data_IF_665772938440
#
_entry.id   IF_665772938440
#
_cell.length_a   1.000
_cell.length_b   1.000
_cell.length_c   1.000
_cell.angle_alpha   90.00
_cell.angle_beta   90.00
_cell.angle_gamma   90.00
#
_symmetry.space_group_name_H-M   'P 1'
#
loop_
_entity.id
_entity.type
_entity.pdbx_description
1 polymer ?
#
# COMPACT_ATOMS: atom_id res chain seq x y z
N UNK A 1 -6.16 14.49 1.79
CA UNK A 1 -7.22 13.73 2.34
C UNK A 1 -7.07 13.55 3.35
N UNK A 2 -8.70 13.63 4.20
CA UNK A 2 -8.71 13.24 5.51
C UNK A 2 -8.81 11.73 6.09
N UNK A 3 -8.87 11.20 7.19
CA UNK A 3 -9.05 9.44 7.07
C UNK A 3 -10.54 9.09 6.67
N UNK A 4 -11.74 10.44 7.02
CA UNK A 4 -12.75 10.26 6.79
C UNK A 4 -13.24 10.02 4.56
N UNK A 5 -12.69 10.93 4.50
CA UNK A 5 -12.48 10.23 2.45
C UNK A 5 -11.92 9.30 2.13
N UNK A 6 -11.16 8.89 3.17
CA UNK A 6 -10.47 7.28 2.32
C UNK A 6 -11.56 6.59 2.57
N UNK A 7 -12.12 6.31 3.89
CA UNK A 7 -13.26 5.27 4.16
C UNK A 7 -14.38 4.94 3.03
N UNK A 8 -14.74 6.11 2.01
CA UNK A 8 -15.78 6.26 1.70
C UNK A 8 -15.48 6.21 0.31
N UNK A 9 -13.94 6.32 -0.50
CA UNK A 9 -13.43 6.17 -1.75
C UNK A 9 -13.38 5.48 -2.07
N UNK A 10 -13.76 4.79 -3.29
CA UNK A 10 -13.63 3.33 -4.52
C UNK A 10 -12.71 3.84 -5.07
N UNK A 11 -11.55 3.17 -5.22
CA UNK A 11 -10.16 2.89 -5.73
C UNK A 11 -10.46 2.25 -6.95
N UNK A 12 -9.88 2.17 -8.35
CA UNK A 12 -9.83 1.80 -9.47
C UNK A 12 -8.46 1.02 -9.37
N UNK A 13 -7.98 -0.43 -9.07
CA UNK A 13 -7.32 -0.71 -9.75
C UNK A 13 -6.82 -1.02 -11.25
N UNK A 14 -6.69 -0.80 -12.21
CA UNK A 14 -7.41 -0.88 -13.79
C UNK A 14 -6.82 -2.62 -14.16
N UNK A 15 -5.47 -3.03 -13.44
CA UNK A 15 -4.98 -4.10 -13.46
C UNK A 15 -5.08 -5.45 -12.67
N UNK A 16 -5.81 -4.69 -11.60
CA UNK A 16 -5.74 -5.32 -10.22
C UNK A 16 -5.00 -5.49 -9.51
N UNK A 17 -4.71 -6.66 -8.53
CA UNK A 17 -3.41 -6.79 -8.12
C UNK A 17 -2.56 -8.30 -8.91
N UNK A 18 -1.54 -8.55 -8.50
CA UNK A 18 -0.81 -9.67 -8.57
C UNK A 18 -1.80 -10.93 -7.68
N UNK A 19 -1.82 -11.66 -8.47
CA UNK A 19 -2.77 -12.96 -8.25
C UNK A 19 -4.86 -13.03 -8.24
N UNK A 20 -4.90 -11.61 -8.23
CA UNK A 20 -6.26 -11.09 -8.38
C UNK A 20 -6.91 -10.29 -8.97
N UNK A 21 -6.49 -10.20 -10.35
CA UNK A 21 -6.03 -9.57 -11.70
C UNK A 21 -7.96 -9.24 -12.03
N UNK A 22 -8.70 -10.20 -11.58
CA UNK A 22 -10.06 -9.82 -11.72
C UNK A 22 -10.53 -8.99 -11.01
N UNK A 23 -10.08 -8.75 -9.56
CA UNK A 23 -10.49 -7.50 -8.59
C UNK A 23 -9.85 -5.91 -8.99
N UNK A 24 -10.68 -5.45 -8.91
CA UNK A 24 -10.30 -3.90 -9.75
C UNK A 24 -10.50 -3.05 -8.92
N UNK A 25 -11.81 -3.01 -8.07
CA UNK A 25 -12.08 -1.93 -7.27
C UNK A 25 -12.35 -2.31 -5.89
N UNK A 26 -12.01 -1.45 -4.73
CA UNK A 26 -11.50 -1.41 -3.78
C UNK A 26 -11.59 -0.19 -3.01
N UNK A 27 -11.59 -0.41 -1.35
CA UNK A 27 -11.93 0.46 -0.88
C UNK A 27 -10.75 0.30 0.52
N UNK A 28 -10.42 1.71 0.62
CA UNK A 28 -9.53 1.81 1.55
C UNK A 28 -10.10 1.90 3.06
N UNK A 29 -9.70 1.19 4.32
CA UNK A 29 -10.62 2.10 5.79
C UNK A 29 -9.57 1.70 6.61
N UNK A 30 -10.06 2.89 7.65
CA UNK A 30 -8.56 2.72 8.82
C UNK A 30 -9.83 2.05 10.18
N UNK A 31 -8.85 0.93 11.02
CA UNK A 31 -9.65 0.35 11.78
C UNK A 31 -9.50 1.08 13.31
N UNK A 32 -8.96 1.72 13.47
CA UNK A 32 -9.15 2.80 14.38
C UNK A 32 -8.22 4.01 14.38
N UNK A 33 -8.55 5.04 15.31
CA UNK A 33 -8.01 5.96 15.22
C UNK A 33 -6.42 5.96 15.55
N UNK A 34 -5.28 7.07 15.07
CA UNK A 34 -4.26 6.63 15.26
C UNK A 34 -3.27 5.94 15.16
N UNK A 35 -3.37 4.93 14.12
CA UNK A 35 -2.85 4.17 13.83
C UNK A 35 -2.08 3.73 12.18
N UNK A 36 -1.12 2.91 11.91
CA UNK A 36 -0.57 3.11 10.56
C UNK A 36 -1.15 2.01 9.64
N UNK A 37 -1.82 1.05 10.20
CA UNK A 37 -2.21 -0.07 9.41
C UNK A 37 -4.50 0.55 8.89
N UNK A 38 -4.40 -0.28 7.76
CA UNK A 38 -5.60 0.19 7.27
C UNK A 38 -5.75 -1.61 6.10
N UNK A 39 -7.67 -1.13 5.88
CA UNK A 39 -7.68 -2.42 5.40
C UNK A 39 -7.84 -2.15 4.25
N UNK A 40 -7.64 -2.81 3.08
CA UNK A 40 -7.76 -3.15 1.47
C UNK A 40 -8.79 -3.92 0.90
N UNK A 41 -10.12 -3.21 1.43
CA UNK A 41 -11.36 -4.32 1.29
C UNK A 41 -11.83 -4.68 -0.65
N UNK A 42 -12.08 -5.62 -1.00
CA UNK A 42 -12.12 -5.53 -2.59
C UNK A 42 -14.33 -5.56 -2.39
N UNK A 43 -14.33 -4.66 -3.21
CA UNK A 43 -15.51 -4.57 -4.10
C UNK A 43 -16.46 -5.07 -4.39
N UNK A 44 -15.86 -6.45 -4.86
CA UNK A 44 -16.37 -7.76 -5.80
C UNK A 44 -16.14 -8.92 -5.11
N UNK A 45 -15.51 -9.00 -4.38
CA UNK A 45 -15.19 -10.28 -3.56
C UNK A 45 -15.17 -9.71 -2.32
N UNK A 46 -16.40 -10.20 -1.07
CA UNK A 46 -16.33 -9.46 -0.01
C UNK A 46 -15.10 -10.17 1.12
N UNK A 47 -14.98 -11.75 1.02
CA UNK A 47 -13.98 -12.03 1.23
C UNK A 47 -12.61 -11.87 1.40
N UNK A 48 -12.41 -11.47 0.15
CA UNK A 48 -11.13 -10.60 0.32
C UNK A 48 -10.79 -9.42 0.35
N UNK A 49 -9.67 -9.49 1.58
CA UNK A 49 -9.60 -7.99 2.64
C UNK A 49 -7.87 -8.55 2.66
N UNK A 50 -6.88 -7.11 2.50
CA UNK A 50 -5.40 -7.07 2.92
C UNK A 50 -5.45 -6.03 3.96
N UNK A 51 -4.72 -6.50 5.12
CA UNK A 51 -4.12 -5.61 5.74
C UNK A 51 -3.12 -5.17 5.00
N UNK A 52 -2.92 -3.57 5.11
CA UNK A 52 -1.74 -2.47 4.84
C UNK A 52 -1.51 -1.45 5.53
N UNK A 53 -0.23 -1.13 5.02
CA UNK A 53 0.37 -0.40 6.24
C UNK A 53 0.91 1.12 5.80
N UNK A 54 0.74 2.10 6.10
CA UNK A 54 1.21 3.64 5.57
C UNK A 54 2.98 3.34 6.23
N UNK A 55 3.90 2.83 5.37
CA UNK A 55 5.35 2.93 5.48
C UNK A 55 6.22 3.72 5.91
N UNK A 56 5.58 4.99 5.60
CA UNK A 56 5.99 6.45 5.81
C UNK A 56 5.75 6.87 7.59
N UNK A 57 4.81 6.16 7.87
CA UNK A 57 3.95 6.33 9.05
C UNK A 57 5.21 5.56 10.27
N UNK A 58 5.95 4.54 9.68
CA UNK A 58 6.96 3.59 10.71
C UNK A 58 8.59 4.19 10.51
N UNK A 59 8.90 4.65 9.37
CA UNK A 59 10.16 4.55 8.91
C UNK A 59 10.36 5.46 7.76
N UNK A 60 11.28 6.53 8.39
CA UNK A 60 11.92 7.46 7.13
C UNK A 60 12.82 7.16 5.95
N UNK A 61 13.13 5.82 6.42
CA UNK A 61 14.35 5.41 5.30
C UNK A 61 13.90 4.24 4.37
N UNK A 62 12.50 4.08 4.52
CA UNK A 62 12.05 3.62 3.42
C UNK A 62 12.04 4.82 2.11
N UNK A 63 12.58 4.75 1.06
CA UNK A 63 12.71 5.31 0.09
C UNK A 63 12.73 4.59 -1.67
N UNK A 64 11.57 5.12 -2.62
CA UNK A 64 12.29 4.79 -3.87
C UNK A 64 11.15 5.96 -5.01
N UNK A 65 11.78 5.77 -6.00
CA UNK A 65 11.52 6.46 -7.62
C UNK A 65 10.38 5.34 -8.25
N UNK A 66 9.36 6.26 -8.84
CA UNK A 66 8.53 6.01 -9.54
C UNK A 66 8.68 5.61 -11.06
N UNK A 67 8.48 4.62 -11.49
CA UNK A 67 8.94 4.74 -13.21
C UNK A 67 7.72 5.93 -14.07
N UNK A 68 8.49 6.83 -14.70
CA UNK A 68 7.61 7.73 -15.88
C UNK A 68 6.27 6.73 -16.17
N UNK A 69 6.21 5.76 -16.15
CA UNK A 69 5.12 4.50 -16.88
C UNK A 69 4.24 4.37 -15.80
N UNK A 70 4.01 4.31 -14.25
CA UNK A 70 3.16 4.37 -13.47
C UNK A 70 2.88 5.80 -13.49
N UNK A 71 3.53 7.09 -13.03
CA UNK A 71 3.41 8.45 -13.30
C UNK A 71 2.49 9.05 -14.32
N UNK A 72 2.48 8.27 -15.29
CA UNK A 72 1.71 8.27 -16.78
C UNK A 72 0.23 7.49 -16.03
N UNK A 73 0.20 6.11 -16.07
CA UNK A 73 -1.01 5.09 -15.70
C UNK A 73 -1.85 5.76 -14.68
N UNK A 74 -1.14 6.47 -13.42
CA UNK A 74 -1.98 7.07 -12.55
C UNK A 74 -2.59 8.31 -12.77
N UNK A 75 -2.08 8.78 -13.53
CA UNK A 75 -2.17 10.21 -13.65
C UNK A 75 -1.41 11.47 -12.87
N UNK A 76 -0.56 10.81 -12.21
CA UNK A 76 0.38 11.76 -11.28
C UNK A 76 0.26 13.01 -11.63
N UNK A 77 0.15 14.07 -10.99
CA UNK A 77 0.68 15.50 -11.05
C UNK A 77 1.84 16.14 -10.16
N UNK A 78 1.53 15.56 -9.11
CA UNK A 78 2.13 16.19 -7.63
C UNK A 78 2.46 15.16 -6.77
N UNK A 79 3.22 14.90 -5.82
CA UNK A 79 3.89 14.04 -5.03
C UNK A 79 2.52 14.31 -3.95
N UNK A 80 1.83 15.02 -3.70
CA UNK A 80 0.80 15.43 -2.51
C UNK A 80 -0.49 14.45 -3.19
N UNK A 81 -0.81 14.16 -4.75
CA UNK A 81 -1.99 13.22 -5.03
C UNK A 81 -1.33 12.10 -4.41
N UNK A 82 -0.29 11.19 -3.87
CA UNK A 82 0.25 10.11 -3.64
C UNK A 82 -0.09 9.89 -2.18
N UNK A 83 -0.93 8.47 -2.29
CA UNK A 83 -0.62 7.78 -0.81
C UNK A 83 -0.18 6.61 -1.16
N UNK A 84 0.70 5.86 -0.07
CA UNK A 84 1.49 4.85 -0.52
C UNK A 84 0.80 3.69 0.40
N UNK A 85 1.20 2.89 0.30
CA UNK A 85 0.92 1.77 1.41
C UNK A 85 1.55 0.12 1.26
N UNK A 86 2.15 -0.71 2.06
CA UNK A 86 2.35 -1.76 1.51
C UNK A 86 1.49 -2.84 2.10
N UNK A 87 1.61 -4.05 1.77
CA UNK A 87 0.89 -5.48 2.15
C UNK A 87 1.72 -5.67 2.98
N UNK A 88 0.54 -6.18 4.14
CA UNK A 88 1.07 -7.27 5.21
C UNK A 88 0.82 -8.44 5.04
N UNK A 89 1.72 -9.07 5.36
CA UNK A 89 1.86 -10.81 5.19
C UNK A 89 1.64 -11.19 6.66
N UNK A 90 0.26 -11.37 7.39
CA UNK A 90 0.40 -11.92 8.61
C UNK A 90 0.09 -13.83 9.02
N UNK A 91 1.54 -14.28 9.17
CA UNK A 91 1.24 -16.03 9.08
C UNK A 91 1.25 -15.87 10.97
N UNK A 92 0.08 -16.43 11.53
CA UNK A 92 -0.32 -16.71 12.44
C UNK A 92 -0.09 -15.72 13.10
N UNK A 93 0.73 -14.62 13.91
CA UNK A 93 0.71 -13.66 14.48
C UNK A 93 1.27 -12.53 13.84
N UNK A 94 0.92 -11.17 14.59
CA UNK A 94 1.61 -9.95 14.26
C UNK A 94 2.72 -9.93 14.46
N UNK A 95 3.64 -10.53 15.42
CA UNK A 95 5.11 -10.47 15.88
C UNK A 95 6.20 -11.37 14.66
N UNK A 96 5.16 -12.32 14.01
CA UNK A 96 6.02 -12.79 12.72
C UNK A 96 5.66 -12.02 11.56
N UNK A 97 4.45 -11.24 11.42
CA UNK A 97 4.24 -10.63 10.26
C UNK A 97 5.63 -10.01 9.29
N UNK A 98 5.69 -10.15 7.94
CA UNK A 98 6.54 -8.99 7.24
C UNK A 98 5.65 -8.02 6.21
N UNK A 99 6.35 -7.44 5.76
CA UNK A 99 5.63 -6.29 4.92
C UNK A 99 6.40 -6.94 3.04
N UNK A 100 6.07 -6.27 2.09
CA UNK A 100 6.34 -6.35 0.77
C UNK A 100 6.60 -5.03 0.22
N UNK A 101 8.26 -4.64 0.58
CA UNK A 101 8.74 -3.33 0.50
C UNK A 101 9.13 -3.17 -0.92
N UNK A 102 8.98 -4.16 -1.83
CA UNK A 102 9.69 -4.31 -3.46
C UNK A 102 8.00 -4.13 -4.12
N UNK A 103 6.60 -4.27 -3.51
CA UNK A 103 5.33 -4.32 -4.45
C UNK A 103 4.56 -3.15 -3.60
N UNK A 104 4.65 -1.81 -3.69
CA UNK A 104 3.62 -0.91 -2.62
C UNK A 104 2.87 -0.76 -3.51
N UNK A 105 1.74 -0.25 -2.63
CA UNK A 105 0.35 0.30 -3.64
C UNK A 105 0.18 1.53 -3.15
N UNK A 106 0.48 1.81 -5.02
CA UNK A 106 0.61 3.28 -5.50
C UNK A 106 -0.94 4.21 -5.54
N UNK A 107 -1.30 4.90 -5.01
CA UNK A 107 -2.75 5.55 -5.00
C UNK A 107 -2.77 7.08 -5.31
N UNK A 108 -3.43 7.36 -6.69
CA UNK A 108 -3.41 8.82 -6.72
C UNK A 108 -4.65 9.02 -6.29
N UNK A 109 -5.08 9.82 -5.32
CA UNK A 109 -6.07 10.40 -4.31
C UNK A 109 -6.81 11.62 -5.33
N UNK A 110 -6.56 12.13 -6.49
CA UNK A 110 -7.61 13.12 -7.05
C UNK A 110 -8.14 12.14 -7.96
N UNK A 111 -8.15 10.98 -8.25
CA UNK A 111 -8.44 10.55 -9.70
C UNK A 111 -9.17 8.85 -9.16
N UNK A 112 -8.60 8.89 -7.49
CA UNK A 112 -9.13 7.31 -7.04
C UNK A 112 -8.47 6.10 -7.82
N UNK A 113 -7.48 6.33 -8.92
CA UNK A 113 -6.75 5.22 -9.37
C UNK A 113 -5.43 4.54 -8.81
N UNK A 114 -5.72 3.38 -8.99
CA UNK A 114 -4.28 2.71 -7.33
C UNK A 114 -3.50 1.85 -8.91
N UNK A 115 -2.37 1.52 -8.36
CA UNK A 115 -1.58 0.29 -8.68
C UNK A 115 -0.94 -0.35 -7.99
N UNK A 116 -0.68 -1.70 -7.97
CA UNK A 116 0.50 -2.43 -6.99
C UNK A 116 2.10 -2.33 -7.96
N UNK A 117 2.70 -1.63 -7.58
CA UNK A 117 4.05 -1.05 -8.38
C UNK A 117 5.00 -1.78 -7.74
N UNK A 118 5.52 -2.84 -8.75
CA UNK A 118 6.58 -3.65 -8.31
C UNK A 118 7.73 -2.58 -8.64
N UNK A 119 8.69 -3.02 -8.05
CA UNK A 119 10.11 -2.07 -7.79
C UNK A 119 11.53 -3.27 -7.47
N UNK A 120 12.08 -2.49 -9.09
CA UNK A 120 13.34 -3.46 -8.88
C UNK A 120 14.50 -3.32 -8.09
N UNK A 121 14.17 -2.88 -7.17
CA UNK A 121 15.57 -2.35 -5.85
C UNK A 121 15.63 -3.14 -5.20
N UNK A 122 17.55 -3.94 -5.69
CA UNK A 122 17.55 -4.97 -4.48
C UNK A 122 17.86 -4.59 -3.05
N UNK A 123 17.81 -3.38 -3.03
CA UNK A 123 17.83 -2.99 -1.52
C UNK A 123 16.69 -3.06 -0.68
N UNK A 124 15.82 -3.21 -1.60
CA UNK A 124 14.13 -3.44 -0.95
C UNK A 124 13.84 -4.75 -0.94
N UNK A 125 13.22 -5.37 0.61
CA UNK A 125 12.77 -6.82 0.84
C UNK A 125 11.62 -6.90 0.50
N UNK A 126 11.41 -8.35 0.08
CA UNK A 126 10.03 -8.74 -0.25
C UNK A 126 9.29 -9.60 1.10
N UNK A 127 9.84 -9.60 2.33
CA UNK A 127 9.34 -9.94 3.11
C UNK A 127 10.20 -9.39 4.49
N UNK A 128 10.04 -8.07 4.53
CA UNK A 128 10.80 -7.06 5.49
C UNK A 128 9.58 -7.69 6.90
N UNK A 129 10.88 -7.91 7.94
CA UNK A 129 9.83 -8.43 9.53
C UNK A 129 9.04 -7.19 9.73
N UNK A 130 8.31 -6.86 9.39
CA UNK A 130 6.84 -6.14 10.29
C UNK A 130 7.80 -4.97 11.27
N UNK A 131 8.10 -5.95 12.29
CA UNK A 131 9.17 -5.51 13.93
C UNK A 131 10.26 -4.16 13.43
N UNK A 132 10.98 -4.95 12.34
CA UNK A 132 11.87 -3.83 11.75
C UNK A 132 11.53 -2.64 11.70
N UNK A 133 10.53 -2.38 10.51
CA UNK A 133 9.74 -1.37 10.47
C UNK A 133 9.55 -0.20 11.70
N UNK A 134 8.48 -1.15 12.71
CA UNK A 134 7.97 -0.78 13.98
C UNK A 134 8.95 -0.14 14.41
N UNK A 135 10.34 -0.64 14.64
CA UNK A 135 11.81 0.05 15.52
C UNK A 135 12.51 1.55 14.51
N UNK A 136 12.38 2.03 13.77
CA UNK A 136 12.77 2.87 12.82
C UNK A 136 14.05 2.46 13.07
N UNK A 137 14.60 1.58 12.51
CA UNK A 137 16.38 1.19 11.75
C UNK A 137 16.28 0.39 9.99
N UNK A 138 16.33 1.36 9.78
CA UNK A 138 16.90 0.54 8.00
C UNK A 138 18.40 0.25 8.41
N UNK A 139 18.97 -1.27 8.88
CA UNK A 139 19.76 -1.42 8.95
C UNK A 139 20.80 -1.75 6.82
N UNK A 140 21.58 -0.76 7.13
CA UNK A 140 22.76 -0.43 5.99
C UNK A 140 23.46 -1.61 5.90
#
# INVERSE_FOLDING_TARGET
MNQDQLNEAKFLFEQGLPGFTHLRYFIISSPFEDNPFYYLQSVEEAEICFLIVNPFALTQSYEFDLPDSVLESLEIKSPSDIVVFNIVNVRGDLASATVNLQAPLVINIVNHKGMQVVLNDPGLNLREPLKNLLQGKVVK
#
